data_IF_684461699049
#
_entry.id   IF_684461699049
#
_cell.length_a   1.000
_cell.length_b   1.000
_cell.length_c   1.000
_cell.angle_alpha   90.00
_cell.angle_beta   90.00
_cell.angle_gamma   90.00
#
_symmetry.space_group_name_H-M   'P 1'
#
loop_
_entity.id
_entity.type
_entity.pdbx_description
1 polymer ?
#
# COMPACT_ATOMS: atom_id res chain seq x y z
N UNK A 1 -12.66 -2.79 12.08
CA UNK A 1 -13.02 -2.36 13.01
C UNK A 1 -13.79 -0.96 13.25
N UNK A 2 -14.56 -0.25 14.14
CA UNK A 2 -15.15 0.73 14.23
C UNK A 2 -14.12 1.59 15.39
N UNK A 3 -14.27 2.75 14.99
CA UNK A 3 -13.49 4.04 15.95
C UNK A 3 -14.15 3.99 16.90
N UNK A 4 -13.72 4.59 18.09
CA UNK A 4 -14.75 4.28 19.66
C UNK A 4 -16.12 5.65 19.26
N UNK A 5 -15.39 7.00 18.38
CA UNK A 5 -16.55 7.62 17.75
C UNK A 5 -17.70 6.69 17.01
N UNK A 6 -17.12 6.32 16.18
CA UNK A 6 -18.25 5.26 15.18
C UNK A 6 -19.43 4.16 16.27
N UNK A 7 -18.68 3.79 17.40
CA UNK A 7 -19.07 2.40 18.07
C UNK A 7 -20.38 3.29 18.84
N UNK A 8 -19.76 4.41 19.52
CA UNK A 8 -20.99 5.31 20.27
C UNK A 8 -21.62 6.17 19.23
N UNK A 9 -21.92 6.20 18.23
CA UNK A 9 -22.93 6.81 17.35
C UNK A 9 -23.83 5.04 16.66
N UNK A 10 -23.26 4.41 16.69
CA UNK A 10 -24.35 3.21 16.57
C UNK A 10 -24.88 2.72 17.76
N UNK A 11 -24.47 3.07 19.38
CA UNK A 11 -25.05 2.75 20.73
C UNK A 11 -25.82 3.80 20.67
N UNK A 12 -26.11 4.98 20.36
CA UNK A 12 -27.20 5.63 19.98
C UNK A 12 -28.33 6.06 19.03
N UNK A 13 -27.65 5.39 17.91
CA UNK A 13 -28.64 4.73 16.64
C UNK A 13 -29.54 3.78 16.99
N UNK A 14 -28.88 2.33 18.20
CA UNK A 14 -29.62 1.46 18.45
C UNK A 14 -30.84 2.01 19.33
N UNK A 15 -30.53 3.18 20.59
CA UNK A 15 -31.34 3.62 21.11
C UNK A 15 -32.50 4.44 20.28
N UNK A 16 -32.43 4.34 18.81
CA UNK A 16 -33.78 4.94 17.76
C UNK A 16 -33.38 6.27 18.13
N UNK A 17 -32.33 7.14 18.05
CA UNK A 17 -32.14 8.74 18.07
C UNK A 17 -31.58 8.64 16.54
N UNK A 18 -32.42 9.96 15.69
CA UNK A 18 -32.05 10.56 14.55
C UNK A 18 -30.65 11.32 14.38
N UNK A 19 -30.00 11.65 13.88
CA UNK A 19 -29.04 11.44 13.36
C UNK A 19 -28.22 13.45 13.57
N UNK A 20 -29.83 14.45 13.85
CA UNK A 20 -29.72 15.38 14.68
C UNK A 20 -29.60 15.72 16.08
N UNK A 21 -30.14 14.39 16.75
CA UNK A 21 -30.23 14.32 18.07
C UNK A 21 -28.39 13.63 18.67
N UNK A 22 -28.63 12.27 18.13
CA UNK A 22 -26.84 12.17 18.01
C UNK A 22 -26.20 13.15 17.91
N UNK A 23 -26.05 14.27 17.32
CA UNK A 23 -25.32 15.04 16.55
C UNK A 23 -24.96 16.40 17.94
N UNK A 24 -25.80 16.56 18.64
CA UNK A 24 -26.08 17.51 19.73
C UNK A 24 -25.69 16.80 20.89
N UNK A 25 -25.70 15.32 20.54
CA UNK A 25 -25.26 14.41 22.26
C UNK A 25 -23.86 14.12 22.36
N UNK A 26 -23.55 14.23 20.70
CA UNK A 26 -21.82 14.16 20.85
C UNK A 26 -21.22 15.48 20.47
N UNK A 27 -21.86 15.98 20.63
CA UNK A 27 -20.96 17.85 20.55
C UNK A 27 -20.76 17.94 18.94
N UNK A 28 -20.92 17.46 17.64
CA UNK A 28 -20.60 17.19 16.39
C UNK A 28 -21.34 17.87 15.57
N UNK A 29 -20.85 18.24 14.20
CA UNK A 29 -21.95 18.57 13.16
C UNK A 29 -22.94 17.45 12.52
N UNK A 30 -24.25 17.49 12.36
CA UNK A 30 -25.05 16.22 11.73
C UNK A 30 -24.34 15.91 10.28
N UNK A 31 -23.10 16.64 9.50
CA UNK A 31 -22.90 16.06 8.61
C UNK A 31 -22.17 15.16 9.20
N UNK A 32 -21.34 15.22 10.23
CA UNK A 32 -20.13 14.73 10.17
C UNK A 32 -21.06 13.25 11.10
N UNK A 33 -21.81 13.17 11.78
CA UNK A 33 -22.78 11.92 12.06
C UNK A 33 -22.97 11.26 10.78
N UNK A 34 -23.80 12.21 9.57
CA UNK A 34 -23.82 10.93 8.42
C UNK A 34 -23.00 10.71 7.51
N UNK A 35 -21.79 10.89 7.62
CA UNK A 35 -20.62 10.57 7.35
C UNK A 35 -19.73 9.65 7.91
N UNK A 36 -20.44 9.42 9.18
CA UNK A 36 -20.13 8.34 10.13
C UNK A 36 -21.19 6.89 10.03
N UNK A 37 -22.12 7.56 9.95
CA UNK A 37 -22.86 6.14 9.63
C UNK A 37 -22.86 5.79 8.16
N UNK A 38 -22.19 6.39 7.09
CA UNK A 38 -22.22 5.76 5.85
C UNK A 38 -21.09 5.02 5.92
N UNK A 39 -20.50 5.40 6.93
CA UNK A 39 -18.53 4.33 6.65
C UNK A 39 -18.53 3.36 7.28
N UNK A 40 -20.08 3.38 8.64
CA UNK A 40 -20.14 2.50 9.23
C UNK A 40 -20.48 1.23 8.97
N UNK A 41 -21.82 1.54 7.75
CA UNK A 41 -22.70 0.56 6.77
C UNK A 41 -21.62 0.08 5.93
N UNK A 42 -20.71 0.63 5.12
CA UNK A 42 -19.29 0.45 4.57
C UNK A 42 -18.76 -1.01 5.31
N UNK A 43 -17.96 -0.33 6.10
CA UNK A 43 -17.47 -1.29 7.10
C UNK A 43 -17.85 -2.65 7.55
N UNK A 44 -19.59 -2.54 7.69
CA UNK A 44 -19.87 -3.63 8.05
C UNK A 44 -20.42 -4.62 6.65
N UNK A 45 -20.65 -3.85 5.22
CA UNK A 45 -20.91 -4.69 4.46
C UNK A 45 -19.91 -5.43 4.38
N UNK A 46 -18.84 -4.86 4.10
CA UNK A 46 -16.90 -5.67 4.03
C UNK A 46 -16.99 -6.62 5.20
N UNK A 47 -17.64 -6.93 6.21
CA UNK A 47 -17.46 -7.62 7.19
C UNK A 47 -17.72 -8.70 7.08
N UNK A 48 -19.17 -8.68 6.93
CA UNK A 48 -20.08 -9.68 6.26
C UNK A 48 -20.17 -10.32 5.02
N UNK A 49 -18.71 -10.09 4.78
CA UNK A 49 -18.66 -11.27 3.65
C UNK A 49 -19.61 -10.64 1.96
N UNK A 50 -20.08 -9.95 1.74
CA UNK A 50 -21.40 -10.06 0.50
C UNK A 50 -20.49 -9.09 -0.03
N UNK A 51 -19.87 -9.95 -1.19
CA UNK A 51 -20.24 -9.34 -2.97
C UNK A 51 -21.63 -10.19 -3.41
N UNK A 52 -22.05 -9.13 -4.15
CA UNK A 52 -23.48 -9.65 -4.45
C UNK A 52 -23.73 -10.78 -5.51
N UNK A 53 -22.54 -11.18 -6.17
CA UNK A 53 -22.91 -12.18 -7.53
C UNK A 53 -21.98 -12.92 -7.98
N UNK A 54 -20.99 -13.85 -7.20
CA UNK A 54 -20.56 -14.76 -7.64
C UNK A 54 -20.81 -16.32 -6.39
N UNK A 55 -21.32 -17.06 -7.17
CA UNK A 55 -21.36 -18.59 -7.04
C UNK A 55 -19.94 -19.35 -6.45
N UNK A 56 -19.23 -19.33 -7.09
CA UNK A 56 -17.55 -19.80 -6.53
C UNK A 56 -16.86 -19.46 -6.01
N UNK A 57 -17.09 -18.85 -5.05
CA UNK A 57 -15.55 -17.47 -4.61
C UNK A 57 -14.91 -18.44 -3.25
N UNK A 58 -13.91 -18.59 -3.66
CA UNK A 58 -12.58 -19.48 -2.63
C UNK A 58 -12.91 -18.83 -1.22
N UNK A 59 -13.45 -17.77 -0.65
CA UNK A 59 -14.02 -17.25 0.61
C UNK A 59 -13.96 -18.27 1.64
N UNK A 60 -13.89 -19.52 1.36
CA UNK A 60 -14.59 -20.45 2.26
C UNK A 60 -13.20 -20.66 3.73
N UNK A 61 -11.99 -19.87 3.40
CA UNK A 61 -10.87 -20.04 4.44
C UNK A 61 -11.52 -18.45 5.70
N UNK A 62 -11.88 -19.19 7.11
CA UNK A 62 -12.10 -18.22 8.02
C UNK A 62 -10.92 -17.65 8.15
N UNK A 63 -10.74 -15.97 8.10
CA UNK A 63 -9.72 -15.32 8.62
C UNK A 63 -10.08 -15.06 10.26
N UNK A 64 -9.74 -16.53 10.88
CA UNK A 64 -10.03 -16.52 12.27
C UNK A 64 -8.71 -17.36 12.76
N UNK A 65 -7.25 -16.56 12.24
CA UNK A 65 -5.87 -17.32 12.26
C UNK A 65 -5.43 -15.67 13.24
N UNK A 66 -6.16 -14.62 13.20
CA UNK A 66 -5.28 -13.57 14.01
C UNK A 66 -6.32 -13.19 14.79
N UNK A 67 -6.85 -13.68 15.73
CA UNK A 67 -7.57 -13.26 16.65
C UNK A 67 -6.87 -12.61 17.81
N UNK A 68 -6.88 -11.47 18.13
CA UNK A 68 -7.04 -10.87 19.38
C UNK A 68 -5.73 -10.83 20.26
N UNK A 69 -4.57 -11.16 20.14
CA UNK A 69 -3.87 -11.15 21.18
C UNK A 69 -2.55 -10.93 20.75
N UNK A 70 -1.85 -9.45 21.20
CA UNK A 70 -0.65 -8.94 21.08
C UNK A 70 -0.47 -7.63 20.25
N UNK A 71 -1.26 -6.98 18.89
CA UNK A 71 -0.95 -6.21 18.04
C UNK A 71 -1.18 -4.90 18.95
N UNK A 72 -2.41 -4.77 19.82
CA UNK A 72 -2.47 -3.18 20.39
C UNK A 72 -1.19 -3.28 21.65
N UNK A 73 -1.22 -4.68 22.37
CA UNK A 73 0.18 -4.95 23.29
C UNK A 73 1.56 -4.27 22.84
N UNK A 74 1.72 -5.34 21.59
CA UNK A 74 3.33 -4.37 21.10
C UNK A 74 3.07 -3.39 20.45
N UNK A 75 2.08 -2.46 20.07
CA UNK A 75 2.37 -1.12 19.95
C UNK A 75 2.17 -0.08 21.02
N UNK A 76 1.64 -0.88 22.35
CA UNK A 76 1.82 0.16 23.34
C UNK A 76 2.39 0.43 23.84
N UNK A 77 3.68 -1.06 24.00
CA UNK A 77 5.04 -1.06 24.95
C UNK A 77 6.00 0.06 24.61
N UNK A 78 5.71 1.13 23.35
CA UNK A 78 6.70 1.92 23.09
C UNK A 78 6.34 3.07 23.63
N UNK A 79 6.12 3.78 24.48
CA UNK A 79 5.98 4.75 25.02
C UNK A 79 6.87 5.88 24.53
N UNK A 80 6.40 7.19 23.51
CA UNK A 80 7.08 8.48 23.13
C UNK A 80 7.44 8.41 21.90
N UNK A 81 7.01 7.20 21.01
CA UNK A 81 6.98 7.23 19.95
C UNK A 81 5.53 7.90 19.16
N UNK A 82 6.08 9.71 18.70
CA UNK A 82 4.87 9.88 17.70
C UNK A 82 4.44 8.95 16.49
N UNK A 83 3.15 8.33 16.85
CA UNK A 83 2.22 7.60 15.84
C UNK A 83 2.53 8.59 14.26
N UNK A 84 3.09 8.01 13.50
CA UNK A 84 3.19 8.24 12.16
C UNK A 84 2.81 8.03 10.54
N UNK A 85 1.74 8.03 10.30
CA UNK A 85 1.56 7.44 9.10
C UNK A 85 2.56 7.15 7.92
N UNK A 86 2.09 6.26 7.54
CA UNK A 86 3.10 5.71 6.28
C UNK A 86 3.57 6.54 4.98
N UNK A 87 2.71 7.56 5.11
CA UNK A 87 2.84 8.69 4.22
C UNK A 87 3.74 9.91 4.61
N UNK A 88 4.02 9.92 6.12
CA UNK A 88 4.58 10.72 6.94
C UNK A 88 5.67 10.14 6.92
N UNK A 89 6.25 8.97 7.06
CA UNK A 89 7.40 8.49 7.40
C UNK A 89 8.31 8.43 6.22
N UNK A 90 7.86 8.08 4.84
CA UNK A 90 7.91 8.47 3.52
C UNK A 90 9.24 9.97 3.25
N UNK A 91 7.80 10.78 3.79
CA UNK A 91 8.75 11.85 3.57
C UNK A 91 9.30 12.26 4.37
N UNK A 92 9.37 12.35 5.77
CA UNK A 92 10.65 12.43 6.61
C UNK A 92 11.71 11.16 6.46
N UNK A 93 11.54 10.23 5.71
CA UNK A 93 12.90 9.30 5.42
C UNK A 93 13.72 9.66 4.06
N UNK A 94 12.68 10.40 2.89
CA UNK A 94 13.51 10.99 1.88
C UNK A 94 14.19 12.28 2.40
N UNK A 95 13.49 13.23 2.90
CA UNK A 95 13.71 14.53 3.56
C UNK A 95 15.52 14.08 4.45
N UNK A 96 15.20 13.11 4.99
CA UNK A 96 16.41 12.68 5.83
C UNK A 96 17.67 11.94 5.19
N UNK A 97 17.20 11.69 3.65
CA UNK A 97 18.15 11.28 3.07
C UNK A 97 18.64 12.62 2.23
N UNK A 98 18.72 14.33 2.46
CA UNK A 98 18.82 15.45 2.26
C UNK A 98 18.33 15.25 0.82
N UNK A 99 17.09 15.09 -0.16
CA UNK A 99 16.36 15.50 -0.97
C UNK A 99 15.63 16.32 -0.59
N UNK A 100 15.44 17.73 -1.57
CA UNK A 100 14.84 18.61 -1.40
C UNK A 100 12.90 18.57 -1.50
N UNK A 101 12.69 19.46 -0.70
CA UNK A 101 10.95 19.09 -0.90
C UNK A 101 10.47 18.96 -2.25
N UNK A 102 11.13 19.41 -3.46
CA UNK A 102 10.60 19.35 -4.96
C UNK A 102 10.55 17.70 -5.25
N UNK A 103 11.80 17.40 -5.27
CA UNK A 103 12.30 16.25 -5.38
C UNK A 103 11.75 14.75 -4.16
N UNK A 104 11.46 15.14 -3.19
CA UNK A 104 10.19 14.40 -2.38
C UNK A 104 8.80 14.29 -3.28
N UNK A 105 8.27 15.19 -3.43
CA UNK A 105 6.95 15.66 -3.92
C UNK A 105 6.91 15.08 -5.36
N UNK A 106 8.11 14.88 -5.96
CA UNK A 106 8.13 14.22 -7.45
C UNK A 106 8.29 12.53 -7.15
N UNK A 107 9.39 12.30 -6.09
CA UNK A 107 8.90 10.93 -5.63
C UNK A 107 8.02 10.34 -5.45
N UNK A 108 6.86 10.79 -4.46
CA UNK A 108 5.79 10.15 -3.79
C UNK A 108 4.42 10.82 -4.50
N UNK A 109 4.41 11.08 -5.67
CA UNK A 109 3.64 11.93 -6.67
C UNK A 109 2.56 12.90 -5.76
N UNK A 110 3.22 13.39 -4.62
CA UNK A 110 2.49 14.55 -3.88
C UNK A 110 2.48 15.90 -4.59
N UNK A 111 1.72 17.42 -3.97
CA UNK A 111 2.23 18.34 -3.91
C UNK A 111 2.97 18.90 -3.40
N UNK A 112 3.62 20.03 -3.33
CA UNK A 112 5.01 20.74 -2.36
C UNK A 112 4.57 21.08 -1.12
N UNK A 113 3.37 21.13 -1.02
CA UNK A 113 2.36 21.91 -0.21
C UNK A 113 2.23 20.87 1.00
N UNK A 114 1.89 19.88 0.04
CA UNK A 114 1.61 18.68 1.19
C UNK A 114 2.82 18.03 2.09
N UNK A 115 3.97 18.37 1.11
CA UNK A 115 4.74 17.24 2.02
C UNK A 115 5.76 18.49 2.97
N UNK A 116 5.80 20.34 2.51
CA UNK A 116 5.57 20.87 3.31
C UNK A 116 5.05 21.21 4.85
N UNK A 117 3.61 20.80 4.44
CA UNK A 117 2.38 20.39 5.70
C UNK A 117 3.11 19.75 6.72
N UNK A 118 3.24 18.32 6.08
CA UNK A 118 3.80 17.32 7.03
C UNK A 118 5.28 17.93 7.71
N UNK A 119 6.05 18.13 7.29
CA UNK A 119 7.17 18.85 7.47
C UNK A 119 7.19 19.68 8.65
N UNK A 120 6.23 20.76 8.88
CA UNK A 120 6.07 21.54 9.64
C UNK A 120 5.48 21.03 10.75
N UNK A 121 4.44 20.03 10.30
CA UNK A 121 3.53 19.39 11.38
C UNK A 121 4.91 18.48 12.55
N UNK A 122 5.66 18.32 12.07
CA UNK A 122 6.93 17.55 12.71
C UNK A 122 8.01 18.77 13.57
N UNK A 123 7.66 19.83 13.24
CA UNK A 123 8.85 20.69 13.69
C UNK A 123 10.30 20.62 13.02
N UNK A 124 10.03 19.69 11.61
CA UNK A 124 11.09 19.31 11.06
C UNK A 124 11.58 20.71 10.01
N UNK A 125 12.67 20.94 9.97
CA UNK A 125 13.40 21.98 9.01
C UNK A 125 14.07 21.20 7.87
N UNK A 126 14.27 21.43 6.51
CA UNK A 126 14.92 20.83 5.78
C UNK A 126 16.14 21.13 6.12
N UNK A 127 16.66 22.09 6.55
CA UNK A 127 18.12 22.27 6.60
C UNK A 127 18.49 21.92 7.75
N UNK A 128 17.84 20.81 9.45
CA UNK A 128 17.87 20.14 10.21
C UNK A 128 18.17 18.66 9.88
N UNK A 129 17.79 18.28 8.36
CA UNK A 129 18.39 17.50 7.64
C UNK A 129 19.75 17.36 7.31
N UNK A 130 20.60 18.98 7.20
CA UNK A 130 22.18 19.10 7.41
C UNK A 130 23.00 17.84 8.09
N UNK A 131 23.85 16.71 7.49
CA UNK A 131 24.59 16.42 7.62
C UNK A 131 25.54 16.72 8.43
N UNK A 132 25.15 16.92 10.36
CA UNK A 132 25.43 16.77 11.14
C UNK A 132 26.83 15.65 11.14
N UNK A 133 27.99 15.97 11.66
CA UNK A 133 28.84 14.63 11.89
C UNK A 133 28.48 14.90 13.75
N UNK A 134 28.72 13.33 13.36
CA UNK A 134 27.96 12.90 15.09
C UNK A 134 29.29 13.57 16.16
N UNK A 135 28.29 13.90 17.34
CA UNK A 135 28.97 14.07 18.27
C UNK A 135 29.93 13.10 18.51
N UNK A 136 31.27 13.45 19.56
CA UNK A 136 32.09 12.23 20.21
C UNK A 136 31.39 11.26 21.02
N UNK A 137 31.05 12.20 21.99
CA UNK A 137 29.76 11.29 22.80
C UNK A 137 28.53 10.04 22.06
N UNK A 138 27.96 10.63 20.77
CA UNK A 138 27.38 9.75 20.20
C UNK A 138 28.21 8.62 19.45
N UNK A 139 29.28 9.11 18.97
CA UNK A 139 29.89 8.07 18.50
C UNK A 139 30.30 6.72 19.47
N UNK A 140 30.83 7.14 20.63
CA UNK A 140 30.97 6.37 21.77
C UNK A 140 30.13 5.42 22.18
N UNK A 141 28.72 6.17 22.20
CA UNK A 141 27.46 5.37 22.37
C UNK A 141 27.15 4.52 21.55
N UNK A 142 27.37 4.43 19.91
CA UNK A 142 27.22 3.73 18.75
C UNK A 142 28.30 2.73 19.11
N UNK A 143 29.34 3.27 19.25
CA UNK A 143 30.46 1.83 19.84
C UNK A 143 30.26 0.45 20.28
N UNK A 144 29.76 1.18 21.69
CA UNK A 144 28.87 0.87 22.89
C UNK A 144 27.88 -0.29 22.73
N UNK A 145 27.07 0.12 21.32
CA UNK A 145 26.16 -0.91 20.96
C UNK A 145 26.77 -1.98 20.03
N UNK A 146 26.71 -3.02 21.39
CA UNK A 146 26.87 -4.64 20.73
C UNK A 146 26.35 -5.02 19.85
N UNK A 147 27.03 -5.29 18.30
CA UNK A 147 26.14 -5.62 17.13
C UNK A 147 25.27 -7.28 18.08
N UNK A 148 23.73 -6.83 17.34
CA UNK A 148 22.84 -7.97 17.91
C UNK A 148 23.76 -9.45 17.72
N UNK A 149 24.23 -10.02 18.78
CA UNK A 149 25.06 -11.24 18.74
C UNK A 149 24.90 -11.82 17.71
N UNK A 150 25.86 -12.09 16.84
CA UNK A 150 25.67 -13.00 15.36
C UNK A 150 25.05 -13.88 15.04
N UNK A 151 23.96 -14.11 14.95
CA UNK A 151 22.89 -15.39 15.00
C UNK A 151 23.25 -16.25 14.38
N UNK A 152 24.22 -17.08 15.03
CA UNK A 152 24.14 -18.39 14.96
C UNK A 152 23.67 -18.79 13.54
N UNK A 153 24.32 -18.76 12.43
CA UNK A 153 23.15 -19.35 11.45
C UNK A 153 23.30 -20.83 11.69
N UNK A 154 21.83 -21.72 11.50
CA UNK A 154 21.70 -22.76 11.93
C UNK A 154 22.11 -23.72 10.88
N UNK A 155 22.77 -24.63 11.04
CA UNK A 155 23.31 -25.27 9.95
C UNK A 155 22.71 -26.15 8.78
N UNK A 156 21.29 -25.84 9.06
CA UNK A 156 20.19 -26.54 7.57
C UNK A 156 19.99 -24.85 6.64
N UNK A 157 19.98 -23.96 7.82
CA UNK A 157 20.14 -21.99 7.10
C UNK A 157 21.16 -22.11 6.29
N UNK A 158 22.68 -22.81 6.71
CA UNK A 158 24.10 -22.84 6.17
C UNK A 158 23.97 -23.61 4.86
N UNK A 159 23.09 -24.43 4.63
CA UNK A 159 23.05 -25.51 3.55
C UNK A 159 22.43 -25.24 2.78
N UNK A 160 20.89 -24.37 3.54
CA UNK A 160 20.01 -24.07 2.31
C UNK A 160 20.31 -22.82 1.59
N UNK A 161 21.54 -21.98 2.13
CA UNK A 161 21.94 -20.70 1.73
C UNK A 161 23.04 -21.32 0.85
N UNK A 162 24.08 -21.90 0.76
CA UNK A 162 24.71 -22.45 0.23
C UNK A 162 23.89 -23.24 -1.35
N UNK A 163 23.03 -24.08 -1.48
CA UNK A 163 22.38 -24.11 -2.29
C UNK A 163 21.71 -23.45 -3.15
N UNK A 164 20.96 -22.43 -2.13
CA UNK A 164 20.18 -21.02 -3.19
C UNK A 164 21.46 -20.78 -3.90
N UNK A 165 22.64 -20.18 -3.25
CA UNK A 165 23.78 -19.69 -4.12
C UNK A 165 24.26 -20.45 -5.19
N UNK A 166 24.38 -21.80 -4.87
CA UNK A 166 25.00 -22.71 -6.21
C UNK A 166 23.75 -22.73 -7.08
N UNK A 167 22.88 -22.52 -6.91
CA UNK A 167 21.68 -23.11 -7.80
C UNK A 167 21.48 -23.95 -7.83
N UNK A 168 21.40 -25.00 -6.91
CA UNK A 168 21.34 -26.40 -7.00
C UNK A 168 19.41 -26.56 -6.70
N UNK A 169 19.10 -25.30 -6.10
CA UNK A 169 17.49 -25.11 -6.02
C UNK A 169 16.64 -25.71 -7.36
N UNK A 170 15.15 -26.38 -7.27
CA UNK A 170 14.73 -25.97 -8.56
C UNK A 170 14.11 -25.00 -7.90
N UNK A 171 13.68 -24.18 -9.76
CA UNK A 171 13.33 -23.07 -10.00
C UNK A 171 11.92 -22.68 -9.54
N UNK A 172 11.22 -24.22 -9.24
CA UNK A 172 9.91 -23.87 -8.50
C UNK A 172 9.99 -23.61 -7.05
N UNK A 173 10.51 -24.08 -6.28
CA UNK A 173 11.01 -23.89 -5.23
C UNK A 173 11.97 -22.61 -5.02
N UNK A 174 12.73 -22.05 -5.76
CA UNK A 174 13.20 -20.72 -5.52
C UNK A 174 12.46 -19.44 -4.51
N UNK A 175 11.06 -19.13 -4.73
CA UNK A 175 10.48 -18.40 -4.51
C UNK A 175 10.44 -18.34 -2.97
N UNK A 176 9.87 -19.73 -2.36
CA UNK A 176 9.76 -20.18 -1.10
C UNK A 176 11.08 -20.02 -0.21
N UNK A 177 11.94 -20.23 -0.99
CA UNK A 177 13.42 -20.37 -0.28
C UNK A 177 13.74 -18.79 -0.08
N UNK A 178 13.62 -18.23 -0.86
CA UNK A 178 13.81 -16.51 -0.60
C UNK A 178 13.49 -16.10 -0.01
N UNK A 179 11.86 -16.11 0.46
CA UNK A 179 10.74 -16.20 1.70
C UNK A 179 11.54 -16.25 3.13
N UNK A 180 11.90 -17.67 3.05
CA UNK A 180 12.70 -18.43 4.40
C UNK A 180 13.86 -17.41 4.43
N UNK A 181 14.76 -16.99 3.47
CA UNK A 181 16.03 -16.98 3.66
C UNK A 181 15.85 -14.88 3.83
N UNK A 182 15.01 -14.42 3.41
CA UNK A 182 14.60 -13.02 3.47
C UNK A 182 13.88 -12.65 5.05
N UNK A 183 13.06 -13.74 5.56
CA UNK A 183 12.47 -13.64 6.56
C UNK A 183 13.70 -13.70 7.73
N UNK A 184 14.75 -14.56 7.70
CA UNK A 184 15.89 -14.57 8.54
C UNK A 184 17.13 -13.44 8.33
N UNK A 185 16.91 -12.81 7.63
CA UNK A 185 17.69 -11.46 7.34
C UNK A 185 18.97 -11.87 6.36
N UNK A 186 18.96 -13.14 6.02
CA UNK A 186 20.26 -13.19 5.07
C UNK A 186 20.27 -13.30 3.63
N UNK A 187 19.53 -12.32 3.15
CA UNK A 187 19.32 -12.35 1.79
C UNK A 187 18.48 -10.76 2.45
N UNK A 188 19.03 -9.72 1.05
CA UNK A 188 18.05 -8.65 1.20
C UNK A 188 17.43 -8.90 -0.14
N UNK A 189 18.17 -9.23 -1.40
CA UNK A 189 17.10 -9.27 -2.81
C UNK A 189 16.55 -10.86 -2.73
N UNK A 190 14.79 -10.50 -3.64
CA UNK A 190 14.53 -11.53 -3.57
C UNK A 190 13.92 -11.77 -5.58
N UNK A 191 14.60 -11.42 -6.23
CA UNK A 191 13.99 -11.89 -7.58
C UNK A 191 13.34 -12.87 -7.95
N UNK A 192 13.06 -13.65 -7.04
CA UNK A 192 11.99 -15.09 -7.53
C UNK A 192 10.71 -15.20 -6.85
N UNK A 193 11.26 -14.35 -5.90
CA UNK A 193 9.76 -13.56 -5.16
C UNK A 193 9.02 -13.12 -6.11
N UNK A 194 9.82 -11.65 -6.86
CA UNK A 194 9.36 -10.58 -7.67
C UNK A 194 8.53 -11.03 -8.74
N UNK A 195 9.22 -12.19 -9.65
CA UNK A 195 9.08 -13.06 -10.66
C UNK A 195 7.79 -13.67 -10.24
N UNK A 196 7.75 -14.02 -9.45
CA UNK A 196 6.48 -15.53 -9.04
C UNK A 196 5.17 -14.11 -8.69
N UNK A 197 5.09 -13.18 -8.09
CA UNK A 197 3.98 -12.00 -8.10
C UNK A 197 3.90 -11.74 -9.30
N UNK A 198 4.76 -11.45 -10.21
CA UNK A 198 4.31 -10.86 -11.39
C UNK A 198 3.55 -11.83 -12.28
N UNK A 199 4.07 -13.47 -12.32
CA UNK A 199 3.70 -14.07 -13.30
C UNK A 199 1.50 -14.58 -12.48
N UNK A 200 1.86 -14.39 -10.92
CA UNK A 200 0.42 -14.22 -10.34
C UNK A 200 -0.63 -13.27 -10.84
N UNK A 201 0.29 -11.88 -10.75
CA UNK A 201 -0.73 -10.79 -11.00
C UNK A 201 -0.88 -10.78 -12.38
N UNK A 202 0.10 -11.33 -13.20
CA UNK A 202 -0.80 -11.70 -14.84
C UNK A 202 -2.10 -12.39 -14.63
N UNK A 203 -1.79 -13.54 -14.14
CA UNK A 203 -2.94 -14.81 -14.03
C UNK A 203 -4.39 -13.53 -13.68
N UNK A 204 -4.46 -13.35 -12.48
CA UNK A 204 -5.12 -12.48 -11.65
C UNK A 204 -5.85 -11.40 -13.16
N UNK A 205 -4.95 -10.83 -13.50
CA UNK A 205 -5.65 -9.97 -14.17
C UNK A 205 -5.82 -10.64 -15.46
N UNK A 206 -5.56 -11.64 -16.36
CA UNK A 206 -6.35 -12.32 -17.31
C UNK A 206 -7.69 -13.14 -16.81
N UNK A 207 -7.36 -13.73 -15.41
CA UNK A 207 -9.05 -13.96 -14.63
C UNK A 207 -9.93 -12.72 -14.49
N UNK A 208 -9.56 -11.77 -14.49
CA UNK A 208 -10.51 -10.59 -14.11
C UNK A 208 -11.53 -10.08 -15.14
N UNK A 209 -12.92 -10.04 -15.46
CA UNK A 209 -13.53 -9.82 -16.47
C UNK A 209 -13.70 -8.37 -17.24
N UNK A 210 -12.49 -8.07 -16.27
CA UNK A 210 -11.74 -6.03 -16.77
C UNK A 210 -10.60 -6.29 -17.65
N UNK A 211 -11.29 -5.90 -18.98
CA UNK A 211 -9.84 -5.95 -20.12
C UNK A 211 -9.03 -4.57 -19.60
N UNK A 212 -7.67 -5.42 -19.31
CA UNK A 212 -6.82 -4.10 -19.41
C UNK A 212 -6.18 -3.53 -20.43
N UNK A 213 -6.54 -2.23 -20.65
CA UNK A 213 -5.98 -1.87 -22.10
C UNK A 213 -4.74 -1.42 -21.88
N UNK A 214 -3.30 -1.72 -22.51
CA UNK A 214 -2.25 -0.53 -22.34
C UNK A 214 -2.42 -0.02 -23.20
N UNK A 215 -2.41 1.55 -23.60
CA UNK A 215 -2.11 2.55 -24.23
C UNK A 215 -1.15 3.52 -24.35
N UNK A 216 -0.24 3.63 -25.28
CA UNK A 216 1.05 4.17 -25.55
C UNK A 216 0.83 5.80 -25.16
N UNK A 217 1.42 6.35 -24.20
CA UNK A 217 1.48 7.57 -23.85
C UNK A 217 1.14 9.09 -24.76
N UNK A 218 1.51 8.88 -25.93
CA UNK A 218 1.03 9.78 -26.76
C UNK A 218 -0.34 9.67 -26.84
N UNK A 219 -0.88 8.64 -27.18
CA UNK A 219 -2.36 8.21 -27.63
C UNK A 219 -3.16 8.31 -25.83
N UNK A 220 -3.02 8.24 -24.88
CA UNK A 220 -3.26 8.63 -24.26
C UNK A 220 -4.43 9.79 -23.77
N UNK A 221 -4.39 10.94 -24.10
CA UNK A 221 -5.13 11.80 -24.15
C UNK A 221 -6.25 11.62 -25.48
N UNK A 222 -6.08 11.40 -26.30
CA UNK A 222 -7.23 11.02 -27.49
C UNK A 222 -7.92 10.01 -26.74
N UNK A 223 -7.52 8.58 -26.59
CA UNK A 223 -7.93 7.50 -25.72
C UNK A 223 -8.57 8.02 -24.41
N UNK A 224 -8.24 8.91 -24.09
CA UNK A 224 -9.27 9.29 -22.54
C UNK A 224 -10.38 10.27 -23.25
N UNK A 225 -10.36 11.17 -23.86
CA UNK A 225 -11.36 11.88 -24.61
C UNK A 225 -12.17 11.16 -25.36
N UNK A 226 -12.43 9.81 -26.05
CA UNK A 226 -12.82 8.68 -26.66
C UNK A 226 -13.22 8.07 -25.65
N UNK A 227 -12.85 7.89 -24.29
CA UNK A 227 -13.42 7.23 -23.04
C UNK A 227 -14.50 8.49 -22.75
N UNK A 228 -14.09 9.17 -22.57
CA UNK A 228 -14.92 10.38 -22.17
C UNK A 228 -16.01 10.46 -22.86
N UNK A 229 -16.18 10.73 -24.10
CA UNK A 229 -17.27 10.66 -25.23
C UNK A 229 -17.92 10.03 -25.14
N UNK A 230 -17.41 8.76 -25.26
CA UNK A 230 -18.44 7.37 -24.95
C UNK A 230 -19.32 6.82 -23.35
N UNK A 231 -18.56 7.23 -22.33
CA UNK A 231 -18.67 7.21 -21.15
C UNK A 231 -20.09 7.67 -20.98
N UNK A 232 -20.92 8.24 -21.69
CA UNK A 232 -22.51 8.79 -21.31
C UNK A 232 -22.88 7.73 -21.35
N UNK A 233 -22.52 5.96 -21.66
CA UNK A 233 -23.56 5.20 -21.82
C UNK A 233 -22.61 4.00 -20.97
N UNK A 234 -21.64 4.14 -20.43
CA UNK A 234 -21.20 2.85 -19.90
C UNK A 234 -20.31 3.39 -18.78
N UNK A 235 -20.15 2.76 -17.42
CA UNK A 235 -19.75 2.44 -16.10
C UNK A 235 -18.13 2.21 -16.14
N UNK A 236 -17.41 3.16 -16.64
CA UNK A 236 -15.76 2.79 -16.45
C UNK A 236 -15.11 3.50 -15.20
N UNK A 237 -14.65 2.91 -14.38
CA UNK A 237 -13.39 3.41 -13.36
C UNK A 237 -12.47 3.19 -13.78
N UNK A 238 -11.87 5.17 -14.23
CA UNK A 238 -10.36 4.86 -14.37
C UNK A 238 -9.07 4.79 -13.01
N UNK A 239 -8.53 4.01 -13.33
CA UNK A 239 -7.85 4.00 -12.42
C UNK A 239 -6.01 3.91 -13.08
N UNK A 240 -5.73 5.10 -12.74
CA UNK A 240 -4.44 5.86 -13.42
C UNK A 240 -3.09 4.91 -12.18
N UNK A 241 -2.42 3.80 -13.56
CA UNK A 241 -1.44 3.11 -12.67
C UNK A 241 -0.25 3.42 -13.95
N UNK A 242 0.76 4.65 -13.69
CA UNK A 242 2.06 4.58 -14.37
C UNK A 242 2.87 3.70 -14.35
N UNK A 243 3.31 2.72 -14.94
CA UNK A 243 4.77 1.36 -14.42
C UNK A 243 5.77 1.89 -15.69
N UNK A 244 6.64 2.47 -14.92
CA UNK A 244 8.49 2.36 -15.65
C UNK A 244 8.67 1.15 -15.22
N UNK A 245 8.91 0.22 -16.18
CA UNK A 245 9.72 -0.97 -16.18
C UNK A 245 10.89 -0.37 -16.76
N UNK A 246 12.01 -0.72 -15.65
CA UNK A 246 13.36 -0.55 -15.66
C UNK A 246 14.32 -1.86 -15.51
N UNK A 247 14.35 -2.12 -17.11
CA UNK A 247 14.74 -3.41 -17.66
C UNK A 247 15.12 -3.17 -18.97
N UNK A 248 16.43 -3.83 -19.57
CA UNK A 248 17.03 -3.54 -21.19
C UNK A 248 16.43 -4.21 -22.07
N UNK A 249 15.14 -3.86 -22.05
CA UNK A 249 14.35 -4.00 -23.12
C UNK A 249 14.14 -2.85 -23.84
N UNK A 250 13.77 -2.86 -25.40
CA UNK A 250 13.90 -1.81 -26.11
C UNK A 250 13.20 -0.75 -25.23
N UNK A 251 13.62 0.55 -25.26
CA UNK A 251 12.75 1.71 -24.65
C UNK A 251 11.55 1.89 -25.24
N UNK A 252 10.59 1.46 -24.92
CA UNK A 252 9.22 1.90 -24.60
C UNK A 252 8.51 2.88 -23.93
N UNK A 253 8.25 4.12 -24.26
CA UNK A 253 8.26 5.29 -23.89
C UNK A 253 6.99 5.17 -23.33
N UNK A 254 6.65 5.08 -21.94
CA UNK A 254 5.57 5.16 -21.13
C UNK A 254 3.79 4.47 -21.54
N UNK A 255 3.50 3.44 -20.71
CA UNK A 255 2.18 2.94 -21.33
C UNK A 255 1.17 3.53 -20.23
N UNK A 256 0.53 4.22 -20.24
CA UNK A 256 -1.03 3.96 -19.34
C UNK A 256 -2.08 2.80 -19.30
N UNK A 257 -2.40 2.67 -18.26
CA UNK A 257 -3.30 1.11 -17.85
C UNK A 257 -4.81 1.80 -17.66
N UNK A 258 -5.99 1.12 -18.28
CA UNK A 258 -7.28 1.70 -18.49
C UNK A 258 -8.02 0.24 -17.95
N UNK A 259 -8.81 0.20 -17.13
CA UNK A 259 -9.37 -0.82 -16.95
C UNK A 259 -10.67 -0.12 -17.34
N UNK A 260 -11.12 -1.27 -18.58
CA UNK A 260 -12.56 -1.03 -19.32
C UNK A 260 -13.32 -2.23 -19.45
N UNK A 261 -14.91 -1.86 -19.52
CA UNK A 261 -15.57 -3.09 -19.76
C UNK A 261 -15.59 -3.79 -21.15
N UNK A 262 -16.04 -5.15 -21.42
CA UNK A 262 -15.63 -5.92 -22.15
C UNK A 262 -16.17 -5.36 -23.68
N UNK A 263 -17.73 -4.50 -23.21
CA UNK A 263 -18.15 -3.46 -24.51
C UNK A 263 -17.56 -2.52 -25.29
N UNK A 264 -16.99 -1.54 -23.88
CA UNK A 264 -16.17 -0.48 -23.67
C UNK A 264 -15.14 -0.55 -24.85
N UNK A 265 -14.19 -1.71 -24.65
CA UNK A 265 -12.54 -2.03 -25.38
C UNK A 265 -13.17 -2.41 -26.96
N UNK A 266 -14.19 -3.46 -27.15
CA UNK A 266 -14.71 -3.49 -28.56
C UNK A 266 -15.01 -2.10 -29.59
N UNK A 267 -15.90 -1.25 -29.00
CA UNK A 267 -16.22 0.23 -29.39
C UNK A 267 -14.62 1.42 -29.48
N UNK A 268 -13.44 0.60 -28.71
CA UNK A 268 -11.82 1.50 -28.51
C UNK A 268 -11.42 0.84 -29.74
N UNK A 269 -11.70 -0.67 -30.21
CA UNK A 269 -10.43 -1.14 -31.26
C UNK A 269 -11.00 -0.69 -32.48
N UNK A 270 -12.65 -0.33 -32.74
CA UNK A 270 -12.99 -0.02 -34.04
C UNK A 270 -12.88 1.17 -33.92
N UNK A 271 -12.18 2.12 -33.28
CA UNK A 271 -11.85 3.50 -33.25
C UNK A 271 -10.25 3.75 -33.38
N UNK A 272 -9.77 2.68 -33.29
CA UNK A 272 -8.48 2.88 -33.21
C UNK A 272 -8.10 2.32 -34.66
#
# INVERSE_FOLDING_TARGET
>A
MLSPQQQEIVRLKKQGLGAKKIAQTLGVSESTVKTNLRRIKEKLARLQGGDKDNPNDPSQYPCALFEDQNLEEMISEVPGAPRMTVNQFQVLALAGKGLTVKQVAKKLNKSENAVRCTLKQKSISAKDFSKRKLTAEERERVEKIKPPAEKRISWADAALLRAYINGEIARDHLAGVEVVLRAKGYIRRTPNINRANAKHLKTIIAGSREKVLRVPADKAKTAQADLAHNNAKLLCSVTELEYTHEYDEPKIDSYRVYSVSAAALETLLKAL
#
